data_IF_449590031482
#
_entry.id   IF_449590031482
#
_cell.length_a   1.000
_cell.length_b   1.000
_cell.length_c   1.000
_cell.angle_alpha   90.00
_cell.angle_beta   90.00
_cell.angle_gamma   90.00
#
_symmetry.space_group_name_H-M   'P 1'
#
loop_
_entity.id
_entity.type
_entity.pdbx_description
1 polymer ?
#
# COMPACT_ATOMS: atom_id res chain seq x y z
N UNK A 1 10.63 -5.70 -2.92
CA UNK A 1 10.20 -3.88 -2.47
C UNK A 1 8.99 -4.11 -1.83
N UNK A 2 9.12 -2.85 -0.63
CA UNK A 2 8.09 -2.78 0.65
C UNK A 2 7.99 -2.05 0.59
N UNK A 3 6.32 -2.33 0.98
CA UNK A 3 5.55 -0.60 1.40
C UNK A 3 5.44 -0.27 2.58
N UNK A 4 6.02 0.55 3.41
CA UNK A 4 6.15 0.46 4.85
C UNK A 4 5.15 1.90 5.45
N UNK A 5 5.14 2.26 6.99
CA UNK A 5 4.64 3.55 7.29
C UNK A 5 3.39 4.10 6.54
N UNK A 6 2.57 2.65 6.30
CA UNK A 6 0.92 3.11 5.36
C UNK A 6 0.41 3.49 6.47
N UNK A 7 -0.25 4.57 5.83
CA UNK A 7 -1.28 5.58 6.44
C UNK A 7 -2.50 5.14 6.31
N UNK A 8 -3.59 4.90 7.19
CA UNK A 8 -4.97 4.47 6.17
C UNK A 8 -5.73 5.50 6.37
N UNK A 9 -6.55 5.31 5.39
CA UNK A 9 -7.61 6.24 5.29
C UNK A 9 -8.89 5.77 6.22
N UNK A 10 -9.02 5.59 7.17
CA UNK A 10 -10.43 5.03 8.14
C UNK A 10 -11.01 5.93 9.04
N UNK A 11 -12.31 5.77 9.32
CA UNK A 11 -12.34 6.56 9.86
C UNK A 11 -12.80 6.43 11.88
N UNK A 12 -12.43 4.90 12.17
CA UNK A 12 -12.62 4.32 13.93
C UNK A 12 -10.86 3.85 13.48
N UNK A 13 -10.12 4.01 14.54
CA UNK A 13 -8.92 3.86 15.37
C UNK A 13 -8.83 2.32 15.39
N UNK A 14 -10.10 1.67 15.53
CA UNK A 14 -10.26 0.42 15.53
C UNK A 14 -9.85 -0.37 14.51
N UNK A 15 -10.19 0.22 13.42
CA UNK A 15 -9.92 -0.64 12.24
C UNK A 15 -8.24 -0.50 11.50
N UNK A 16 -7.51 0.19 12.15
CA UNK A 16 -6.23 0.45 12.93
C UNK A 16 -5.71 -0.66 13.02
N UNK A 17 -6.44 -1.83 13.88
CA UNK A 17 -5.57 -2.61 15.03
C UNK A 17 -5.72 -3.46 13.73
N UNK A 18 -6.44 -3.48 12.82
CA UNK A 18 -6.61 -5.23 11.62
C UNK A 18 -5.72 -4.77 10.21
N UNK A 19 -5.15 -3.81 9.99
CA UNK A 19 -4.43 -3.29 8.94
C UNK A 19 -2.81 -3.61 9.17
N UNK A 20 -2.48 -4.14 8.39
CA UNK A 20 -0.57 -3.75 8.09
C UNK A 20 0.22 -2.45 7.70
N UNK A 21 0.91 -2.70 8.64
CA UNK A 21 1.45 -0.76 8.67
C UNK A 21 2.84 -1.36 7.16
N UNK A 22 2.96 -2.70 7.30
CA UNK A 22 3.44 -3.09 6.14
C UNK A 22 3.16 -4.14 5.35
N UNK A 23 3.56 -3.91 3.96
CA UNK A 23 2.65 -5.16 2.57
C UNK A 23 4.41 -5.09 1.95
N UNK A 24 4.53 -6.50 1.82
CA UNK A 24 5.90 -7.13 0.51
C UNK A 24 5.00 -6.93 -0.82
N UNK A 25 5.38 -6.14 -1.16
CA UNK A 25 5.02 -5.47 -2.70
C UNK A 25 6.26 -6.89 -3.72
N UNK A 26 5.06 -7.51 -5.08
CA UNK A 26 6.27 -8.32 -5.64
C UNK A 26 6.82 -7.80 -6.77
N UNK A 27 8.11 -8.07 -7.21
CA UNK A 27 8.51 -7.73 -8.01
C UNK A 27 7.83 -7.57 -9.21
N UNK A 28 7.08 -8.44 -9.43
CA UNK A 28 6.26 -8.63 -10.78
C UNK A 28 5.48 -7.82 -11.43
N UNK A 29 5.13 -6.67 -9.88
CA UNK A 29 3.76 -5.62 -10.19
C UNK A 29 4.52 -4.77 -10.61
N UNK A 30 5.72 -4.63 -10.79
CA UNK A 30 6.51 -3.00 -11.34
C UNK A 30 6.80 -3.48 -12.57
N UNK A 31 6.14 -3.34 -13.17
CA UNK A 31 7.20 -3.02 -14.87
C UNK A 31 8.16 -2.30 -14.91
N UNK A 32 8.80 -2.68 -16.00
CA UNK A 32 10.19 -1.72 -15.77
C UNK A 32 9.96 -0.39 -16.32
N UNK A 33 9.41 -0.64 -17.29
CA UNK A 33 8.75 1.05 -18.02
C UNK A 33 8.17 2.30 -17.28
N UNK A 34 7.36 1.69 -16.42
CA UNK A 34 6.61 2.73 -15.59
C UNK A 34 7.62 3.71 -14.34
N UNK A 35 7.13 4.96 -14.55
CA UNK A 35 7.56 6.29 -14.08
C UNK A 35 6.64 6.01 -12.85
N UNK A 36 5.45 5.92 -12.93
CA UNK A 36 4.09 6.01 -11.67
C UNK A 36 4.15 4.45 -11.07
N UNK A 37 5.26 4.21 -11.10
CA UNK A 37 4.94 2.85 -9.91
C UNK A 37 3.85 3.22 -8.55
N UNK A 38 4.24 3.74 -8.07
CA UNK A 38 3.42 4.65 -6.87
C UNK A 38 2.18 4.18 -7.19
N UNK A 39 1.75 4.64 -7.79
CA UNK A 39 0.00 4.44 -8.52
C UNK A 39 -0.46 2.75 -8.40
N UNK A 40 0.72 2.22 -9.16
CA UNK A 40 0.51 0.63 -8.91
C UNK A 40 0.54 0.04 -7.64
N UNK A 41 1.18 -0.02 -6.93
CA UNK A 41 1.29 -0.04 -5.52
C UNK A 41 0.21 0.32 -4.35
N UNK A 42 -0.14 1.56 -4.91
CA UNK A 42 -1.42 1.87 -4.11
C UNK A 42 -2.35 1.33 -4.63
N UNK A 43 -3.19 0.37 -5.85
CA UNK A 43 -3.88 -0.29 -6.07
C UNK A 43 -4.15 -1.72 -5.47
N UNK A 44 -2.40 -2.25 -5.39
CA UNK A 44 -2.55 -3.30 -4.88
C UNK A 44 -2.78 -3.13 -3.82
N UNK A 45 -2.37 -2.46 -3.15
CA UNK A 45 -2.65 -2.26 -1.40
C UNK A 45 -3.66 -2.22 -1.33
N UNK A 46 -4.81 -1.58 -1.83
CA UNK A 46 -6.26 -1.09 -1.48
C UNK A 46 -7.03 -2.64 -1.97
N UNK A 47 -6.36 -3.10 -3.20
CA UNK A 47 -7.09 -4.60 -3.71
C UNK A 47 -6.76 -5.35 -2.56
N UNK A 48 -5.71 -5.84 -1.66
CA UNK A 48 -5.56 -6.35 -0.66
C UNK A 48 -5.57 -6.68 0.01
N UNK A 49 -6.63 -5.51 0.92
CA UNK A 49 -6.94 -4.52 1.80
C UNK A 49 -8.76 -4.61 1.52
N UNK A 50 -8.80 -3.94 0.90
CA UNK A 50 -10.07 -3.40 1.13
C UNK A 50 -10.24 -2.40 1.43
N UNK A 51 -9.79 -1.55 1.90
CA UNK A 51 -9.34 -0.07 2.42
C UNK A 51 -8.22 0.82 1.20
N UNK A 52 -8.54 2.33 0.93
CA UNK A 52 -8.02 3.59 0.75
C UNK A 52 -6.84 3.77 1.98
N UNK A 53 -5.89 4.25 1.58
CA UNK A 53 -4.62 4.65 2.49
C UNK A 53 -4.67 5.90 2.09
N UNK A 54 -3.67 7.00 2.78
CA UNK A 54 -3.52 8.14 2.52
C UNK A 54 -1.79 8.42 1.74
N UNK A 55 -1.16 7.51 2.47
CA UNK A 55 0.39 7.54 1.69
C UNK A 55 1.10 5.88 2.42
N UNK A 56 2.42 6.46 1.80
CA UNK A 56 3.53 5.12 2.21
C UNK A 56 4.58 5.52 2.09
N UNK A 57 6.03 4.76 2.28
CA UNK A 57 7.15 5.03 2.05
C UNK A 57 7.46 3.48 1.11
N UNK A 58 8.49 3.13 0.70
CA UNK A 58 9.11 2.20 0.28
C UNK A 58 10.50 1.77 0.24
N UNK A 59 10.69 0.64 0.46
CA UNK A 59 12.06 0.52 0.91
C UNK A 59 12.29 -0.98 -0.05
#
# INVERSE_FOLDING_TARGET
MKAINIKWDVDYKEDLDFLPTEIEIPDDLIPEDIYDYCEEISDYISDLTGYCHKGFDLV
#
